data_IF_196056173662
#
_entry.id   IF_196056173662
#
_cell.length_a   1.000
_cell.length_b   1.000
_cell.length_c   1.000
_cell.angle_alpha   90.00
_cell.angle_beta   90.00
_cell.angle_gamma   90.00
#
_symmetry.space_group_name_H-M   'P 1'
#
loop_
_entity.id
_entity.type
_entity.pdbx_description
1 polymer ?
#
# COMPACT_ATOMS: atom_id res chain seq x y z
N UNK A 1 16.45 -0.91 -5.20
CA UNK A 1 16.13 -1.10 -3.70
C UNK A 1 14.98 -2.08 -4.33
N UNK A 2 14.55 -3.04 -3.55
CA UNK A 2 13.99 -3.37 -3.61
C UNK A 2 12.31 -3.37 -3.25
N UNK A 3 11.75 -2.39 -1.98
CA UNK A 3 11.01 -1.41 -1.20
C UNK A 3 10.45 -0.69 -2.21
N UNK A 4 11.32 0.31 -2.77
CA UNK A 4 11.10 1.10 -3.17
C UNK A 4 10.79 0.88 -5.02
N UNK A 5 10.88 -0.21 -5.69
CA UNK A 5 10.23 -1.31 -6.78
C UNK A 5 8.97 -0.75 -6.94
N UNK A 6 8.50 -1.70 -5.36
CA UNK A 6 7.49 -2.30 -4.63
C UNK A 6 6.38 -1.23 -4.51
N UNK A 7 6.94 -0.06 -3.81
CA UNK A 7 6.21 1.19 -3.69
C UNK A 7 5.53 1.66 -4.92
N UNK A 8 6.70 2.05 -5.95
CA UNK A 8 6.32 2.44 -7.41
C UNK A 8 5.35 1.64 -7.85
N UNK A 9 5.38 0.35 -8.04
CA UNK A 9 4.31 -0.40 -8.58
C UNK A 9 2.89 -0.58 -8.33
N UNK A 10 2.73 -0.84 -6.63
CA UNK A 10 1.65 -0.37 -6.24
C UNK A 10 1.00 1.15 -6.76
N UNK A 11 1.44 2.04 -6.20
CA UNK A 11 1.79 3.74 -6.27
C UNK A 11 0.84 3.34 -7.60
N UNK A 12 2.01 3.26 -8.61
CA UNK A 12 1.35 3.18 -10.58
C UNK A 12 -0.13 2.50 -10.45
N UNK A 13 -0.34 1.57 -9.69
CA UNK A 13 -1.84 0.35 -10.05
C UNK A 13 -3.02 1.46 -9.24
N UNK A 14 -2.48 1.84 -8.20
CA UNK A 14 -3.63 2.64 -7.33
C UNK A 14 -4.10 3.78 -7.99
N UNK A 15 -2.93 4.43 -8.91
CA UNK A 15 -3.35 5.30 -9.13
C UNK A 15 -3.94 5.62 -11.01
N UNK A 16 -3.51 4.13 -11.50
CA UNK A 16 -4.33 3.88 -12.56
C UNK A 16 -5.91 3.49 -12.44
N UNK A 17 -5.99 2.64 -11.26
CA UNK A 17 -7.51 2.32 -10.27
C UNK A 17 -8.55 3.48 -10.31
N UNK A 18 -7.67 5.08 -9.77
CA UNK A 18 -9.04 5.71 -9.14
C UNK A 18 -8.02 7.31 -9.75
N UNK A 19 -8.76 7.52 -10.62
CA UNK A 19 -7.83 8.53 -11.30
C UNK A 19 -7.18 10.37 -10.56
N UNK A 20 -7.96 10.21 -9.26
CA UNK A 20 -7.73 11.53 -8.29
C UNK A 20 -7.18 11.09 -7.47
N UNK A 21 -6.81 9.84 -7.08
CA UNK A 21 -6.10 9.34 -5.84
C UNK A 21 -4.81 9.89 -5.42
N UNK A 22 -4.38 10.79 -4.70
CA UNK A 22 -3.25 11.01 -4.17
C UNK A 22 -2.67 9.69 -3.43
N UNK A 23 -1.73 9.98 -3.82
CA UNK A 23 -0.78 8.76 -3.62
C UNK A 23 0.98 8.75 -2.98
N UNK A 24 0.90 9.13 -0.99
CA UNK A 24 2.42 9.03 -0.53
C UNK A 24 2.97 8.61 -0.42
N UNK A 25 4.16 8.26 -0.65
CA UNK A 25 5.17 7.37 -0.50
C UNK A 25 6.23 7.69 0.77
N UNK A 26 6.19 7.27 1.75
CA UNK A 26 6.37 7.26 3.31
C UNK A 26 6.71 8.90 3.29
N UNK A 27 5.70 9.75 3.85
CA UNK A 27 5.72 10.94 3.98
C UNK A 27 6.03 11.30 5.36
N UNK A 28 6.40 10.58 6.19
CA UNK A 28 7.33 10.53 7.19
C UNK A 28 8.15 9.34 7.11
N UNK A 29 9.03 9.59 8.39
CA UNK A 29 10.23 8.13 8.00
C UNK A 29 9.60 6.77 8.65
N UNK A 30 9.74 6.12 7.65
CA UNK A 30 9.14 4.49 7.87
C UNK A 30 9.45 3.61 8.75
N UNK A 31 9.07 2.59 8.74
CA UNK A 31 8.91 1.40 10.20
C UNK A 31 9.85 0.76 9.30
N UNK A 32 11.06 0.66 10.25
CA UNK A 32 12.28 -0.54 9.53
C UNK A 32 11.33 -1.87 9.11
N UNK A 33 11.99 -2.44 8.00
CA UNK A 33 11.89 -3.42 7.46
C UNK A 33 10.15 -4.05 7.24
N UNK A 34 9.34 -3.36 7.43
CA UNK A 34 7.99 -3.60 6.60
C UNK A 34 7.29 -2.39 5.29
N UNK A 35 6.23 -3.15 5.18
CA UNK A 35 5.85 -2.62 3.97
C UNK A 35 4.35 -2.68 3.76
N UNK A 36 3.47 -1.58 4.15
CA UNK A 36 2.45 -0.97 4.39
C UNK A 36 1.60 -0.19 3.63
N UNK A 37 0.32 -0.58 3.14
CA UNK A 37 -0.30 0.18 2.32
C UNK A 37 -1.90 0.55 3.09
N UNK A 38 -2.11 1.88 3.34
CA UNK A 38 -2.56 2.35 4.26
C UNK A 38 -4.21 3.22 3.27
N UNK A 39 -5.28 3.62 3.24
CA UNK A 39 -5.70 4.57 3.46
C UNK A 39 -6.51 5.32 3.80
N UNK A 40 -6.20 6.53 3.81
CA UNK A 40 -6.42 7.81 5.19
C UNK A 40 -7.85 8.75 4.38
N UNK A 41 -9.13 7.97 4.57
CA UNK A 41 -10.13 8.61 4.57
C UNK A 41 -10.79 10.24 4.77
N UNK A 42 -11.22 10.95 4.21
CA UNK A 42 -11.87 12.08 4.45
C UNK A 42 -12.11 12.75 5.91
N UNK A 43 -12.70 11.73 6.83
CA UNK A 43 -13.40 11.67 8.03
C UNK A 43 -11.82 11.17 8.89
N UNK A 44 -10.34 11.71 8.10
CA UNK A 44 -9.55 11.08 9.09
C UNK A 44 -9.20 9.47 9.36
N UNK A 45 -10.19 8.96 9.02
CA UNK A 45 -9.82 7.53 9.28
C UNK A 45 -9.08 6.85 8.66
N UNK A 46 -8.39 5.88 9.23
CA UNK A 46 -7.09 5.27 8.22
C UNK A 46 -7.54 3.91 8.32
N UNK A 47 -7.75 2.97 6.81
CA UNK A 47 -8.01 1.94 7.00
C UNK A 47 -6.70 0.72 6.64
N UNK A 48 -6.53 -0.36 6.85
CA UNK A 48 -5.13 -0.92 6.25
C UNK A 48 -5.78 -1.49 4.68
N UNK A 49 -4.57 -1.44 3.75
CA UNK A 49 -5.12 -2.21 2.98
C UNK A 49 -4.15 -3.25 2.91
N UNK A 50 -3.00 -3.21 3.09
CA UNK A 50 -2.25 -3.90 3.47
C UNK A 50 -0.58 -3.94 4.54
N UNK A 51 -0.63 -5.10 5.22
CA UNK A 51 0.35 -5.05 6.10
C UNK A 51 1.21 -6.08 5.92
N UNK A 52 2.73 -5.72 5.63
CA UNK A 52 4.23 -6.59 5.91
C UNK A 52 4.70 -7.09 6.85
N UNK A 53 4.08 -6.61 7.94
CA UNK A 53 4.41 -6.99 9.54
C UNK A 53 3.44 -8.49 9.61
N UNK A 54 4.57 -8.68 10.50
CA UNK A 54 4.46 -10.52 10.55
C UNK A 54 4.29 -11.75 9.13
N UNK A 55 4.13 -11.01 8.14
CA UNK A 55 4.65 -11.98 7.03
C UNK A 55 5.69 -12.29 7.47
N UNK A 56 5.95 -13.56 7.15
CA UNK A 56 7.08 -14.52 7.60
C UNK A 56 8.36 -14.40 6.90
N UNK A 57 9.19 -15.21 7.24
CA UNK A 57 10.86 -15.45 6.28
C UNK A 57 11.17 -15.73 5.23
N UNK A 58 9.74 -15.85 4.21
CA UNK A 58 9.78 -15.48 2.74
C UNK A 58 9.78 -13.85 2.65
N UNK A 59 10.99 -12.92 2.80
CA UNK A 59 10.93 -11.81 2.79
C UNK A 59 9.72 -11.23 1.27
N UNK A 60 9.73 -12.34 0.76
CA UNK A 60 8.94 -11.72 -1.08
C UNK A 60 7.37 -11.68 -0.38
N UNK A 61 7.20 -12.60 0.18
CA UNK A 61 5.44 -12.20 1.36
C UNK A 61 5.01 -10.76 2.02
N UNK A 62 6.64 -10.22 2.26
CA UNK A 62 5.88 -9.14 2.64
C UNK A 62 5.56 -7.79 1.60
N UNK A 63 5.51 -7.92 0.04
CA UNK A 63 5.27 -7.16 -0.96
C UNK A 63 4.21 -7.71 -1.24
N UNK A 64 2.98 -6.72 -1.81
CA UNK A 64 1.23 -7.30 -2.26
C UNK A 64 1.97 -7.51 -3.56
N UNK A 65 0.70 -8.08 -4.19
CA UNK A 65 0.51 -7.95 -5.45
C UNK A 65 -0.15 -6.87 -5.58
N UNK A 66 0.48 -5.32 -6.66
CA UNK A 66 -0.44 -4.43 -6.66
C UNK A 66 -2.10 -4.82 -7.28
N UNK A 67 -2.46 -6.00 -7.27
CA UNK A 67 -3.70 -5.71 -7.76
C UNK A 67 -4.83 -6.16 -6.75
N UNK A 68 -4.38 -7.08 -5.61
CA UNK A 68 -4.39 -7.11 -5.01
C UNK A 68 -4.91 -5.74 -3.57
N UNK A 69 -3.69 -5.35 -3.72
CA UNK A 69 -4.07 -3.88 -2.84
C UNK A 69 -5.46 -2.92 -3.85
N UNK A 70 -5.45 -3.01 -5.06
CA UNK A 70 -6.32 -2.43 -5.77
C UNK A 70 -7.92 -2.62 -5.23
N UNK A 71 -7.64 -4.03 -5.27
CA UNK A 71 -9.13 -4.32 -5.13
C UNK A 71 -9.44 -4.18 -3.28
N UNK A 72 -8.89 -4.30 -2.69
CA UNK A 72 -8.46 -3.95 -1.40
C UNK A 72 -9.25 -2.64 -1.40
N UNK A 73 -8.71 -1.51 -1.72
CA UNK A 73 -8.99 -0.35 -2.29
C UNK A 73 -10.22 -0.16 -2.54
N UNK A 74 -10.75 -0.96 -3.76
CA UNK A 74 -11.95 -0.63 -4.20
C UNK A 74 -13.23 -1.11 -2.77
N UNK A 75 -13.05 -2.23 -2.12
CA UNK A 75 -13.62 -2.67 -1.10
C UNK A 75 -13.63 -2.03 -0.21
N UNK A 76 -12.83 -0.42 0.42
CA UNK A 76 -12.87 0.56 0.91
C UNK A 76 -13.65 1.58 0.97
N UNK A 77 -13.50 1.62 -0.35
CA UNK A 77 -14.56 2.79 -0.66
C UNK A 77 -16.19 2.20 -1.47
N UNK A 78 -16.40 1.12 -1.54
CA UNK A 78 -17.46 0.87 -1.55
C UNK A 78 -18.81 0.81 -0.01
#
# INVERSE_FOLDING_TARGET
RVFGRNAAAVSEALREAVADLAVDINPEKPRRNSFEVSLVKEDGSTVELWSGIGKGPPRKLKFPDPAAVVEALKSSLA
#
